data_IF_818642728536
#
_entry.id   IF_818642728536
#
_cell.length_a   1.000
_cell.length_b   1.000
_cell.length_c   1.000
_cell.angle_alpha   90.00
_cell.angle_beta   90.00
_cell.angle_gamma   90.00
#
_symmetry.space_group_name_H-M   'P 1'
#
loop_
_entity.id
_entity.type
_entity.pdbx_description
1 polymer ?
#
# COMPACT_ATOMS: atom_id res chain seq x y z
N UNK A 1 21.28 -10.28 -28.87
CA UNK A 1 21.01 -11.18 -28.11
C UNK A 1 20.93 -11.02 -26.73
N UNK A 2 20.53 -10.04 -25.99
CA UNK A 2 20.87 -9.87 -24.54
C UNK A 2 20.67 -10.84 -23.37
N UNK A 3 21.69 -11.13 -23.51
CA UNK A 3 22.58 -12.21 -22.00
C UNK A 3 22.00 -11.97 -20.33
N UNK A 4 21.68 -10.28 -20.37
CA UNK A 4 21.85 -9.70 -19.34
C UNK A 4 20.35 -9.63 -18.50
N UNK A 5 19.58 -9.96 -19.24
CA UNK A 5 18.29 -10.13 -18.53
C UNK A 5 17.84 -11.40 -17.97
N UNK A 6 18.49 -12.56 -17.97
CA UNK A 6 18.48 -13.53 -17.64
C UNK A 6 18.07 -14.29 -16.11
N UNK A 7 18.69 -12.84 -15.15
CA UNK A 7 19.75 -12.92 -13.86
C UNK A 7 18.60 -12.57 -12.66
N UNK A 8 17.96 -11.58 -13.13
CA UNK A 8 16.87 -11.62 -12.22
C UNK A 8 15.73 -12.08 -12.15
N UNK A 9 16.27 -12.87 -10.58
CA UNK A 9 15.11 -14.23 -10.43
C UNK A 9 14.76 -13.80 -9.02
N UNK A 10 13.51 -14.56 -8.79
CA UNK A 10 12.89 -13.96 -6.95
C UNK A 10 14.18 -14.38 -5.98
N UNK A 11 15.24 -15.04 -5.95
CA UNK A 11 16.28 -15.11 -4.98
C UNK A 11 16.95 -13.59 -4.86
N UNK A 12 16.75 -12.61 -5.87
CA UNK A 12 17.44 -11.31 -5.72
C UNK A 12 15.80 -10.37 -5.82
N UNK A 13 15.14 -10.09 -6.69
CA UNK A 13 13.80 -9.48 -6.77
C UNK A 13 13.28 -9.45 -4.99
N UNK A 14 13.01 -10.74 -4.31
CA UNK A 14 12.23 -10.47 -2.92
C UNK A 14 13.01 -10.00 -2.01
N UNK A 15 14.34 -10.33 -1.72
CA UNK A 15 14.96 -9.70 -0.61
C UNK A 15 15.04 -8.11 -1.28
N UNK A 16 15.41 -7.66 -2.33
CA UNK A 16 14.57 -6.38 -2.59
C UNK A 16 13.77 -5.69 -2.08
N UNK A 17 12.67 -6.12 -2.98
CA UNK A 17 11.68 -6.01 -2.37
C UNK A 17 11.33 -5.47 -0.84
N UNK A 18 11.84 -6.85 -0.16
CA UNK A 18 11.79 -6.69 1.63
C UNK A 18 12.38 -6.02 2.06
N UNK A 19 13.87 -5.55 1.14
CA UNK A 19 15.01 -4.11 2.26
C UNK A 19 14.26 -3.24 1.84
N UNK A 20 13.55 -2.66 0.79
CA UNK A 20 12.80 -1.55 -0.22
C UNK A 20 11.68 -1.03 0.74
N UNK A 21 11.26 -2.20 1.22
CA UNK A 21 9.84 -1.84 2.07
C UNK A 21 10.19 -1.72 3.39
N UNK A 22 11.08 -2.22 3.81
CA UNK A 22 11.33 -2.24 5.60
C UNK A 22 12.19 -0.73 5.33
N UNK A 23 13.03 0.12 4.74
CA UNK A 23 13.21 1.30 4.42
C UNK A 23 12.02 2.04 4.35
N UNK A 24 11.03 1.88 3.58
CA UNK A 24 10.13 2.87 3.50
C UNK A 24 9.01 2.72 4.84
N UNK A 25 8.77 1.69 5.28
CA UNK A 25 8.02 1.82 6.56
C UNK A 25 9.19 2.27 7.70
N UNK A 26 10.37 2.32 7.78
CA UNK A 26 11.20 3.08 8.73
C UNK A 26 11.40 4.87 8.41
N UNK A 27 11.31 4.83 7.24
CA UNK A 27 10.93 6.15 6.74
C UNK A 27 9.94 7.09 7.26
N UNK A 28 8.80 6.28 6.74
CA UNK A 28 7.31 6.50 7.27
C UNK A 28 6.93 5.82 8.52
N UNK A 29 7.61 6.20 9.50
CA UNK A 29 7.33 5.02 10.94
C UNK A 29 5.91 6.09 11.70
N UNK A 30 5.63 6.90 11.12
CA UNK A 30 4.69 8.23 12.20
C UNK A 30 3.44 7.53 11.28
N UNK A 31 3.52 7.53 10.00
CA UNK A 31 2.09 7.22 9.36
C UNK A 31 1.72 5.38 9.81
N UNK A 32 2.45 4.18 9.96
CA UNK A 32 1.86 3.51 10.85
C UNK A 32 1.68 3.12 11.88
N UNK A 33 2.27 4.60 12.85
CA UNK A 33 1.96 4.49 14.38
C UNK A 33 0.35 5.28 14.24
N UNK A 34 0.32 6.49 13.26
CA UNK A 34 -0.93 6.99 13.22
C UNK A 34 -1.95 5.40 12.83
N UNK A 35 -2.05 4.96 11.97
CA UNK A 35 -2.97 3.24 11.97
C UNK A 35 -3.01 2.76 13.09
N UNK A 36 -1.60 2.09 13.47
CA UNK A 36 -1.92 0.90 14.93
C UNK A 36 -2.46 2.03 16.04
N UNK A 37 -2.43 2.99 16.47
CA UNK A 37 -3.03 3.70 17.19
C UNK A 37 -4.51 4.09 16.95
N UNK A 38 -4.68 3.93 15.17
CA UNK A 38 -6.44 4.22 15.07
C UNK A 38 -6.84 2.69 15.13
N UNK A 39 -6.15 1.85 14.99
CA UNK A 39 -6.61 0.28 14.88
C UNK A 39 -6.86 -0.49 16.25
N UNK A 40 -6.04 0.34 17.41
CA UNK A 40 -6.25 -0.18 18.90
C UNK A 40 -7.10 0.59 19.66
N UNK A 41 -7.99 1.32 19.39
CA UNK A 41 -9.11 2.04 19.60
C UNK A 41 -10.26 1.13 20.20
N UNK A 42 -10.30 0.29 20.30
CA UNK A 42 -11.41 -0.99 20.42
C UNK A 42 -12.68 -0.75 21.38
N UNK A 43 -12.82 0.66 21.81
CA UNK A 43 -13.85 1.77 22.44
C UNK A 43 -14.77 2.25 21.52
N UNK A 44 -14.10 2.77 20.37
CA UNK A 44 -15.14 3.61 19.71
C UNK A 44 -15.16 3.02 18.01
N UNK A 45 -14.18 1.79 17.93
CA UNK A 45 -14.65 0.87 17.45
C UNK A 45 -14.81 0.97 15.76
N UNK A 46 -14.65 2.08 15.23
CA UNK A 46 -15.08 2.13 13.75
C UNK A 46 -14.14 1.42 12.87
N UNK A 47 -12.83 1.63 13.71
CA UNK A 47 -11.10 0.46 12.30
C UNK A 47 -10.33 -0.24 13.53
N UNK A 48 -11.33 -0.88 14.17
CA UNK A 48 -10.83 -1.83 15.17
C UNK A 48 -10.29 -3.18 14.04
N UNK A 49 -11.35 -3.76 12.33
CA UNK A 49 -11.11 -4.43 11.79
C UNK A 49 -9.33 -4.01 10.91
N UNK A 50 -9.37 -3.35 11.11
CA UNK A 50 -7.85 -2.87 10.28
C UNK A 50 -6.36 -4.41 10.22
N UNK A 51 -6.49 -5.06 11.65
CA UNK A 51 -5.28 -5.67 11.77
C UNK A 51 -6.17 -7.00 10.95
N UNK A 52 -7.57 -7.49 10.67
CA UNK A 52 -7.96 -8.56 10.10
C UNK A 52 -8.18 -8.36 8.72
N UNK A 53 -8.44 -6.99 8.52
CA UNK A 53 -7.84 -6.48 6.53
C UNK A 53 -6.53 -6.84 6.14
N UNK A 54 -5.60 -6.48 7.61
CA UNK A 54 -3.97 -6.99 7.13
C UNK A 54 -4.14 -8.45 6.79
N UNK A 55 -4.72 -8.87 7.90
CA UNK A 55 -3.99 -10.31 7.80
C UNK A 55 -4.86 -10.77 6.89
N UNK A 56 -5.85 -10.37 6.27
CA UNK A 56 -6.63 -10.99 5.24
C UNK A 56 -5.55 -10.73 3.80
N UNK A 57 -5.13 -9.57 4.02
CA UNK A 57 -4.05 -9.60 2.52
C UNK A 57 -3.42 -10.02 2.48
N UNK A 58 -2.58 -10.01 3.62
CA UNK A 58 -1.14 -11.54 3.86
C UNK A 58 -1.43 -12.24 3.37
N UNK A 59 -3.03 -12.68 3.75
CA UNK A 59 -3.30 -14.22 3.64
C UNK A 59 -3.73 -14.63 2.17
N UNK A 60 -4.48 -13.49 1.10
CA UNK A 60 -4.50 -13.56 -0.31
C UNK A 60 -3.17 -13.28 -0.50
N UNK A 61 -2.32 -12.82 -0.22
CA UNK A 61 -1.27 -12.75 -0.83
C UNK A 61 0.06 -14.44 -0.69
N UNK A 62 -0.68 -14.83 0.40
CA UNK A 62 -0.05 -16.43 0.79
C UNK A 62 -0.67 -17.16 -0.40
N UNK A 63 -2.27 -17.16 -0.52
CA UNK A 63 -2.67 -18.21 -1.08
C UNK A 63 -1.89 -18.22 -2.78
N UNK A 64 -2.29 -17.00 -3.35
CA UNK A 64 -1.27 -16.72 -4.56
C UNK A 64 0.00 -17.02 -4.75
N UNK A 65 0.92 -17.38 -3.77
CA UNK A 65 2.11 -18.08 -3.52
C UNK A 65 2.48 -19.21 -5.29
N UNK A 66 1.54 -19.69 -5.46
CA UNK A 66 1.70 -20.77 -6.50
C UNK A 66 2.09 -19.98 -7.90
N UNK A 67 0.56 -19.08 -8.02
CA UNK A 67 0.62 -17.80 -8.98
C UNK A 67 1.73 -17.01 -9.35
N UNK A 68 2.25 -16.73 -8.50
CA UNK A 68 3.65 -15.37 -7.94
C UNK A 68 4.88 -16.77 -8.34
N UNK A 69 4.90 -17.78 -7.76
CA UNK A 69 6.52 -18.22 -7.79
C UNK A 69 6.24 -19.08 -9.73
N UNK A 70 5.20 -18.86 -10.30
CA UNK A 70 5.40 -19.60 -11.56
C UNK A 70 5.52 -17.70 -12.58
N UNK A 71 5.60 -16.62 -12.17
CA UNK A 71 5.50 -15.41 -12.66
C UNK A 71 7.37 -15.01 -12.61
N UNK A 72 7.73 -14.09 -13.50
CA UNK A 72 8.96 -14.40 -13.47
C UNK A 72 9.00 -12.72 -13.43
N UNK A 73 9.49 -12.05 -12.13
CA UNK A 73 9.85 -10.60 -11.86
C UNK A 73 10.55 -9.85 -13.26
N UNK A 74 9.97 -9.16 -13.41
CA UNK A 74 10.82 -8.27 -14.70
C UNK A 74 10.56 -6.63 -14.05
N UNK A 75 11.69 -6.09 -13.66
CA UNK A 75 11.62 -4.81 -12.97
C UNK A 75 11.57 -3.91 -14.59
N UNK A 76 10.45 -2.48 -13.60
CA UNK A 76 10.49 -1.91 -14.71
C UNK A 76 10.46 -0.48 -14.16
N UNK A 77 11.59 0.28 -14.97
CA UNK A 77 11.75 1.60 -14.96
C UNK A 77 10.88 2.41 -15.08
N UNK A 78 9.54 2.42 -15.85
CA UNK A 78 8.46 3.22 -16.41
C UNK A 78 7.46 3.21 -14.77
N UNK A 79 8.22 2.57 -14.21
CA UNK A 79 7.36 2.44 -12.57
C UNK A 79 7.82 3.45 -11.60
N UNK A 80 9.28 4.23 -11.81
CA UNK A 80 9.91 5.14 -11.43
C UNK A 80 8.80 6.18 -11.05
N UNK A 81 8.38 7.23 -12.07
CA UNK A 81 7.61 8.28 -12.09
C UNK A 81 6.34 8.01 -10.98
N UNK A 82 5.66 6.91 -10.33
CA UNK A 82 4.74 6.71 -9.99
C UNK A 82 5.46 6.24 -8.07
N UNK A 83 6.43 6.22 -8.18
CA UNK A 83 6.99 6.28 -6.65
C UNK A 83 7.08 7.56 -5.84
N UNK A 84 8.21 8.10 -7.77
CA UNK A 84 8.06 9.99 -7.16
C UNK A 84 6.67 10.54 -6.76
N UNK A 85 5.43 10.13 -7.40
CA UNK A 85 4.61 10.98 -7.29
C UNK A 85 4.20 10.20 -6.11
N UNK A 86 3.67 9.10 -5.94
CA UNK A 86 3.28 8.64 -4.49
C UNK A 86 4.29 9.26 -3.05
N UNK A 87 5.28 9.74 -3.27
CA UNK A 87 6.47 10.26 -2.46
C UNK A 87 6.05 11.56 -1.99
N UNK A 88 5.80 12.42 -3.51
CA UNK A 88 5.71 13.52 -3.23
C UNK A 88 3.68 13.82 -2.79
N UNK A 89 2.73 12.95 -2.74
CA UNK A 89 1.36 12.82 -2.40
C UNK A 89 1.68 13.01 -0.96
N UNK A 90 2.28 11.97 -0.42
CA UNK A 90 2.74 11.75 1.29
C UNK A 90 3.32 12.98 1.84
N UNK A 91 4.55 13.74 1.30
CA UNK A 91 5.40 14.80 1.17
C UNK A 91 3.96 16.19 1.44
N UNK A 92 3.08 16.15 0.51
CA UNK A 92 1.98 17.50 0.87
C UNK A 92 1.37 17.28 1.70
N UNK A 93 0.58 16.30 1.82
CA UNK A 93 -0.10 15.49 2.68
C UNK A 93 0.39 15.39 4.04
N UNK A 94 1.71 15.57 4.31
CA UNK A 94 2.69 15.59 5.48
C UNK A 94 2.57 17.48 6.44
N UNK A 95 2.90 17.78 4.58
CA UNK A 95 2.55 19.60 5.11
C UNK A 95 1.38 19.99 5.61
N UNK A 96 0.53 19.80 5.35
CA UNK A 96 -1.21 20.05 5.27
C UNK A 96 -1.57 19.20 6.65
N UNK A 97 -0.97 17.98 7.20
CA UNK A 97 -1.27 17.41 8.05
C UNK A 97 -2.35 16.96 8.14
N UNK A 98 -2.49 16.00 6.46
CA UNK A 98 -3.92 15.02 6.10
C UNK A 98 -3.51 13.72 6.78
N UNK A 99 -3.42 13.11 7.60
CA UNK A 99 -2.96 11.75 8.19
C UNK A 99 -3.82 10.73 7.12
N UNK A 100 -5.17 11.07 6.69
CA UNK A 100 -5.64 9.42 5.83
C UNK A 100 -4.88 10.27 4.24
N UNK A 101 -4.57 11.42 3.78
CA UNK A 101 -3.31 11.15 2.55
C UNK A 101 -2.19 10.76 2.62
N UNK A 102 -1.85 10.71 3.77
CA UNK A 102 -0.05 10.56 4.04
C UNK A 102 -0.25 9.14 3.64
N UNK A 103 -1.58 8.50 4.32
CA UNK A 103 -1.75 6.80 4.36
C UNK A 103 -2.09 6.40 3.42
N UNK A 104 -3.32 6.68 2.42
CA UNK A 104 -3.44 6.13 1.04
C UNK A 104 -1.60 6.76 0.06
N UNK A 105 -1.07 7.90 0.29
CA UNK A 105 0.14 8.34 0.05
C UNK A 105 1.24 7.13 0.46
N UNK A 106 1.03 6.39 1.32
CA UNK A 106 2.03 5.12 1.99
C UNK A 106 1.64 3.89 1.08
N UNK A 107 0.47 3.41 0.93
CA UNK A 107 -0.59 2.52 0.18
C UNK A 107 0.33 2.57 -1.44
N UNK A 108 -0.05 3.94 -2.08
CA UNK A 108 0.65 3.77 -3.21
C UNK A 108 1.93 3.95 -3.38
N UNK A 109 2.93 4.11 -2.82
CA UNK A 109 4.15 4.00 -2.69
C UNK A 109 4.57 2.71 -2.27
N UNK A 110 3.80 1.86 -1.60
CA UNK A 110 4.17 0.24 -1.74
C UNK A 110 4.14 -0.41 -3.01
N UNK A 111 2.42 -0.12 -3.31
CA UNK A 111 2.18 -0.41 -4.70
C UNK A 111 3.33 0.10 -5.93
N UNK A 112 3.58 1.37 -5.77
CA UNK A 112 4.66 1.63 -6.98
C UNK A 112 6.17 0.58 -7.02
N UNK A 113 6.69 0.47 -5.15
CA UNK A 113 8.12 0.15 -5.01
C UNK A 113 7.74 -1.60 -5.57
N UNK A 114 6.35 -2.35 -5.25
CA UNK A 114 6.31 -3.53 -5.66
C UNK A 114 6.43 -3.27 -7.09
N UNK A 115 5.52 -2.54 -8.00
CA UNK A 115 5.89 -2.21 -9.20
C UNK A 115 7.21 -2.00 -10.46
N UNK A 116 7.82 -1.46 -9.84
CA UNK A 116 9.49 -0.90 -9.99
C UNK A 116 10.10 -1.92 -9.83
N UNK A 117 9.95 -3.28 -8.90
CA UNK A 117 10.87 -4.27 -8.57
C UNK A 117 10.32 -5.36 -9.26
N UNK A 118 9.15 -5.87 -9.06
CA UNK A 118 8.43 -6.71 -9.42
C UNK A 118 7.86 -6.95 -11.11
N UNK A 119 7.81 -5.43 -11.38
CA UNK A 119 6.93 -5.36 -13.10
C UNK A 119 5.74 -5.62 -12.93
N UNK A 120 5.10 -5.36 -14.04
CA UNK A 120 3.54 -5.33 -14.50
C UNK A 120 3.16 -7.11 -14.25
N UNK A 121 3.26 -7.80 -14.51
CA UNK A 121 2.33 -9.43 -14.51
C UNK A 121 2.70 -9.35 -13.10
N UNK A 122 3.29 -9.45 -12.24
CA UNK A 122 3.37 -9.62 -10.50
C UNK A 122 2.62 -8.81 -10.03
N UNK A 123 2.58 -7.48 -10.70
CA UNK A 123 1.99 -6.29 -9.53
C UNK A 123 0.40 -6.52 -9.48
N UNK A 124 0.02 -7.01 -10.99
CA UNK A 124 -1.51 -6.73 -11.06
C UNK A 124 -1.58 -8.60 -10.53
N UNK A 125 -1.16 -9.57 -10.07
CA UNK A 125 -1.54 -10.64 -9.56
C UNK A 125 -1.87 -9.86 -8.16
N UNK A 126 -0.47 -9.12 -7.51
CA UNK A 126 -0.62 -8.63 -6.04
C UNK A 126 -1.56 -7.33 -5.62
N UNK A 127 -2.35 -6.63 -7.02
CA UNK A 127 -2.97 -5.08 -7.04
C UNK A 127 -4.26 -5.61 -6.18
N UNK A 128 -4.86 -6.63 -6.09
CA UNK A 128 -5.98 -6.71 -5.38
C UNK A 128 -5.71 -7.06 -3.74
N UNK A 129 -4.86 -7.83 -3.61
CA UNK A 129 -4.18 -7.70 -1.52
C UNK A 129 -3.95 -6.65 -1.25
N UNK A 130 -3.20 -5.48 -2.19
CA UNK A 130 -2.45 -4.32 -1.45
C UNK A 130 -3.47 -3.73 -1.41
N UNK A 131 -4.13 -3.59 -2.49
CA UNK A 131 -5.03 -2.48 -2.44
C UNK A 131 -6.42 -2.89 -1.21
N UNK A 132 -6.73 -4.00 -1.43
CA UNK A 132 -7.23 -4.42 -0.20
C UNK A 132 -6.83 -3.78 1.38
N UNK A 133 -5.93 -3.36 1.50
CA UNK A 133 -5.34 -2.96 2.88
C UNK A 133 -5.80 -1.43 2.82
N UNK A 134 -6.20 -0.33 1.60
CA UNK A 134 -7.20 0.34 1.89
C UNK A 134 -8.44 0.90 2.28
N UNK A 135 -8.91 -0.58 2.69
CA UNK A 135 -10.29 -0.83 3.37
C UNK A 135 -9.75 -0.71 4.99
N UNK A 136 -8.53 -0.28 5.90
CA UNK A 136 -7.97 -0.34 6.68
C UNK A 136 -8.10 0.84 6.92
N UNK A 137 -8.10 1.69 6.49
CA UNK A 137 -7.46 3.45 5.83
C UNK A 137 -9.00 4.34 6.07
N UNK A 138 -8.97 5.59 7.26
CA UNK A 138 -10.15 5.78 7.62
C UNK A 138 -10.39 7.09 6.79
N UNK A 139 -10.82 6.20 5.50
CA UNK A 139 -11.05 7.36 3.89
C UNK A 139 -12.42 7.94 4.00
N UNK A 140 -13.34 7.36 5.20
CA UNK A 140 -14.40 7.88 5.25
C UNK A 140 -14.44 8.71 5.92
N UNK A 141 -13.70 9.20 7.05
CA UNK A 141 -13.86 10.31 8.23
C UNK A 141 -13.98 11.68 7.95
N UNK A 142 -13.12 11.70 6.28
CA UNK A 142 -13.16 13.59 5.79
C UNK A 142 -14.86 13.61 5.20
N UNK A 143 -15.19 12.13 5.07
CA UNK A 143 -16.74 12.60 3.95
C UNK A 143 -17.80 12.81 5.49
N UNK A 144 -17.85 12.45 6.22
CA UNK A 144 -18.87 11.80 7.68
C UNK A 144 -19.52 13.37 7.68
N UNK A 145 -19.25 14.42 7.97
CA UNK A 145 -19.35 15.93 7.91
C UNK A 145 -20.15 15.97 6.62
N UNK A 146 -19.89 15.96 5.52
CA UNK A 146 -20.47 16.14 3.99
C UNK A 146 -21.65 15.80 4.07
N UNK A 147 -21.47 14.01 4.46
CA UNK A 147 -22.94 13.18 4.16
C UNK A 147 -23.97 13.34 5.34
N UNK A 148 -23.74 13.87 6.29
CA UNK A 148 -24.84 14.36 7.47
C UNK A 148 -25.31 15.15 7.30
N UNK A 149 -24.41 16.67 6.79
CA UNK A 149 -25.16 17.86 5.98
C UNK A 149 -26.47 17.25 5.17
N UNK A 150 -25.51 16.60 3.92
CA UNK A 150 -26.68 16.32 2.72
C UNK A 150 -27.65 15.10 3.45
N UNK A 151 -27.86 14.31 4.35
CA UNK A 151 -28.82 14.14 4.79
C UNK A 151 -29.81 14.81 5.90
N UNK A 152 -28.94 15.70 6.65
CA UNK A 152 -30.11 16.90 6.99
C UNK A 152 -30.68 17.85 6.49
N UNK A 153 -30.04 17.71 5.00
CA UNK A 153 -31.01 18.70 3.99
C UNK A 153 -32.15 17.84 3.53
N UNK A 154 -31.93 16.83 3.80
CA UNK A 154 -33.23 15.42 2.73
C UNK A 154 -34.41 15.38 3.68
N UNK A 155 -34.49 15.76 4.76
CA UNK A 155 -35.60 15.31 6.21
C UNK A 155 -35.80 16.39 6.29
#
# INVERSE_FOLDING_TARGET
MNTASSQYTWRLAGPAVAVLLLLTFSVYHETLLYLTGLWNQLDIGEYAHGYLVLAISVYLVLRQRRVLAALRPCPNAWALPAVLAASLLWMLAALVDVQVLQTIGLLLLVLAIVWTVLGNRVTRALLFPILFIGFAIPVWFPLSPLLQDLTADAV
#
